data_IF_823171136267
#
_entry.id   IF_823171136267
#
_cell.length_a   1.000
_cell.length_b   1.000
_cell.length_c   1.000
_cell.angle_alpha   90.00
_cell.angle_beta   90.00
_cell.angle_gamma   90.00
#
_symmetry.space_group_name_H-M   'P 1'
#
loop_
_entity.id
_entity.type
_entity.pdbx_description
1 polymer ?
#
# COMPACT_ATOMS: atom_id res chain seq x y z
N UNK A 1 34.78 52.23 -4.39
CA UNK A 1 35.21 50.79 -3.78
C UNK A 1 34.04 51.27 -2.36
N UNK A 2 33.29 50.44 -2.16
CA UNK A 2 32.78 50.24 -1.16
C UNK A 2 33.12 49.41 0.19
N UNK A 3 33.32 49.58 1.07
CA UNK A 3 34.23 48.83 2.44
C UNK A 3 33.44 48.93 3.55
N UNK A 4 32.63 48.72 4.08
CA UNK A 4 32.51 48.09 5.96
C UNK A 4 31.88 49.00 6.32
N UNK A 5 30.19 49.16 5.97
CA UNK A 5 29.58 48.92 7.01
C UNK A 5 28.46 47.91 7.46
N UNK A 6 27.99 47.60 8.55
CA UNK A 6 26.86 46.89 9.09
C UNK A 6 27.56 45.29 8.85
N UNK A 7 26.64 44.55 10.07
CA UNK A 7 26.03 44.88 10.65
C UNK A 7 26.40 44.12 12.32
N UNK A 8 25.16 44.62 13.31
CA UNK A 8 25.28 44.12 14.98
C UNK A 8 25.03 42.67 15.40
N UNK A 9 25.50 42.19 16.44
CA UNK A 9 25.50 41.11 16.94
C UNK A 9 23.91 41.27 17.58
N UNK A 10 23.05 40.37 17.15
CA UNK A 10 21.91 40.12 17.46
C UNK A 10 21.41 38.53 17.01
N UNK A 11 21.36 37.74 17.58
CA UNK A 11 20.23 36.82 18.91
C UNK A 11 20.58 35.16 18.83
N UNK A 12 20.31 34.85 19.78
CA UNK A 12 20.39 33.00 19.93
C UNK A 12 19.70 32.84 18.61
N UNK A 13 19.99 31.68 18.84
CA UNK A 13 19.52 30.03 18.12
C UNK A 13 18.31 30.06 18.56
N UNK A 14 17.23 30.88 18.15
CA UNK A 14 15.64 30.41 18.49
C UNK A 14 14.92 29.10 17.68
N UNK A 15 15.49 28.73 18.70
CA UNK A 15 14.03 27.20 18.75
C UNK A 15 13.55 27.05 17.64
N UNK A 16 13.27 27.05 16.64
CA UNK A 16 12.36 26.50 15.58
C UNK A 16 11.84 25.18 16.16
N UNK A 17 10.88 25.96 16.90
CA UNK A 17 9.30 24.50 17.23
C UNK A 17 9.14 24.34 16.09
N UNK A 18 9.27 23.60 15.45
CA UNK A 18 8.34 23.06 14.43
C UNK A 18 7.17 22.53 14.84
N UNK A 19 6.02 23.72 15.40
CA UNK A 19 4.69 23.06 15.56
C UNK A 19 4.58 21.51 15.17
N UNK A 20 5.03 20.92 16.04
CA UNK A 20 4.37 19.38 15.79
C UNK A 20 2.90 19.61 15.94
N UNK A 21 2.12 20.02 14.27
CA UNK A 21 0.91 19.62 13.55
C UNK A 21 1.19 18.40 13.96
N UNK A 22 0.82 17.05 14.46
CA UNK A 22 0.54 15.95 14.64
C UNK A 22 -0.93 16.37 13.88
N UNK A 23 -0.37 16.00 12.13
CA UNK A 23 -1.13 15.72 11.19
C UNK A 23 -1.86 14.84 11.70
N UNK A 24 -2.88 14.67 12.10
CA UNK A 24 -3.77 13.76 12.13
C UNK A 24 -4.07 13.34 10.67
N UNK A 25 -3.67 13.07 9.93
CA UNK A 25 -3.68 12.45 8.81
C UNK A 25 -4.44 10.91 9.53
N UNK A 26 -5.11 10.55 9.81
CA UNK A 26 -5.98 9.15 9.47
C UNK A 26 -4.85 8.32 8.94
N UNK A 27 -3.93 7.92 9.58
CA UNK A 27 -3.01 6.72 8.47
C UNK A 27 -4.60 5.68 7.97
N UNK A 28 -4.78 6.07 6.97
CA UNK A 28 -5.50 4.80 6.27
C UNK A 28 -4.69 3.69 6.18
N UNK A 29 -4.18 3.25 6.85
CA UNK A 29 -4.07 1.29 6.56
C UNK A 29 -5.03 1.06 5.67
N UNK A 30 -5.10 0.49 4.06
CA UNK A 30 -5.41 0.72 3.34
C UNK A 30 -5.99 -0.48 3.96
N UNK A 31 -7.61 -0.75 3.61
CA UNK A 31 -8.40 -2.12 4.08
C UNK A 31 -7.72 -3.29 3.36
N UNK A 32 -7.87 -4.63 4.19
CA UNK A 32 -6.98 -5.62 3.85
C UNK A 32 -7.62 -6.32 2.23
N UNK A 33 -6.63 -6.68 1.93
CA UNK A 33 -7.75 -7.07 0.57
C UNK A 33 -8.79 -8.24 0.40
N UNK A 34 -8.77 -8.92 1.72
CA UNK A 34 -9.86 -9.46 1.55
C UNK A 34 -11.14 -9.24 1.59
N UNK A 35 -11.16 -7.41 2.25
CA UNK A 35 -12.34 -6.72 2.19
C UNK A 35 -12.79 -6.73 1.08
N UNK A 36 -12.19 -6.56 -0.19
CA UNK A 36 -12.77 -6.13 -1.44
C UNK A 36 -13.77 -7.82 -2.30
N UNK A 37 -13.51 -8.86 -1.85
CA UNK A 37 -13.92 -9.74 -2.25
C UNK A 37 -15.51 -10.16 -2.20
N UNK A 38 -16.17 -10.34 -2.62
CA UNK A 38 -17.65 -10.83 -2.58
C UNK A 38 -18.06 -11.97 -1.46
N UNK A 39 -19.25 -11.82 -1.49
CA UNK A 39 -19.45 -12.83 -0.75
C UNK A 39 -19.02 -14.44 -0.57
N UNK A 40 -19.56 -14.38 -1.76
CA UNK A 40 -19.26 -15.90 -2.32
C UNK A 40 -17.40 -16.39 -2.21
N UNK A 41 -16.67 -15.41 -2.45
CA UNK A 41 -15.41 -15.94 -2.43
C UNK A 41 -15.33 -15.74 -1.08
N UNK A 42 -15.63 -14.96 0.06
CA UNK A 42 -15.04 -14.71 1.55
C UNK A 42 -15.89 -16.44 2.22
N UNK A 43 -16.76 -16.49 1.56
CA UNK A 43 -17.00 -17.83 2.02
C UNK A 43 -16.65 -19.13 2.07
N UNK A 44 -15.74 -19.01 0.68
CA UNK A 44 -14.75 -20.10 0.40
C UNK A 44 -13.58 -20.09 0.81
N UNK A 45 -13.69 -19.16 1.17
CA UNK A 45 -12.23 -19.03 1.89
C UNK A 45 -12.35 -19.50 3.35
N UNK A 46 -13.58 -19.02 3.81
CA UNK A 46 -13.57 -19.43 5.06
C UNK A 46 -13.96 -21.04 5.17
N UNK A 47 -14.67 -21.39 4.53
CA UNK A 47 -14.88 -23.05 4.36
C UNK A 47 -13.35 -23.58 4.24
N UNK A 48 -12.29 -23.25 3.29
CA UNK A 48 -11.18 -23.45 3.37
C UNK A 48 -10.23 -23.78 4.38
N UNK A 49 -10.21 -22.76 5.03
CA UNK A 49 -9.76 -22.57 6.48
C UNK A 49 -10.18 -22.79 7.69
N UNK A 50 -11.80 -23.65 7.47
CA UNK A 50 -12.42 -24.43 8.24
C UNK A 50 -12.08 -26.09 8.03
N UNK A 51 -11.55 -26.38 6.63
CA UNK A 51 -10.95 -27.39 5.98
C UNK A 51 -9.37 -27.59 6.66
N UNK A 52 -8.79 -26.72 7.00
CA UNK A 52 -7.22 -26.93 7.28
C UNK A 52 -6.79 -26.46 5.86
N UNK A 53 -7.27 -26.07 4.74
CA UNK A 53 -6.92 -25.70 3.67
C UNK A 53 -7.28 -27.25 2.84
N UNK A 54 -7.22 -28.47 3.28
CA UNK A 54 -7.93 -29.44 2.42
C UNK A 54 -9.19 -29.29 1.64
N UNK A 55 -9.06 -29.24 -0.09
CA UNK A 55 -9.63 -29.05 -1.09
C UNK A 55 -10.20 -30.20 -1.09
N UNK A 56 -9.61 -31.70 -1.19
CA UNK A 56 -11.06 -33.04 -0.61
C UNK A 56 -11.88 -32.56 0.21
N UNK A 57 -11.86 -32.15 1.15
CA UNK A 57 -12.97 -31.88 2.27
C UNK A 57 -13.52 -30.68 1.66
N UNK A 58 -13.29 -29.31 1.09
CA UNK A 58 -13.99 -28.56 0.77
C UNK A 58 -14.78 -29.04 -0.47
N UNK A 59 -14.58 -29.95 -1.42
CA UNK A 59 -14.95 -30.68 -2.41
C UNK A 59 -16.37 -31.45 -1.54
N UNK A 60 -16.32 -32.04 -0.74
CA UNK A 60 -17.45 -32.48 0.09
C UNK A 60 -18.26 -31.77 0.34
N UNK A 61 -17.87 -30.83 0.91
CA UNK A 61 -18.73 -29.82 1.79
C UNK A 61 -19.61 -28.80 0.57
N UNK A 62 -19.27 -28.76 -0.60
CA UNK A 62 -19.76 -28.40 -1.94
C UNK A 62 -20.73 -29.39 -2.40
N UNK A 63 -20.00 -30.11 -2.41
CA UNK A 63 -21.10 -31.55 -3.39
C UNK A 63 -20.75 -31.52 -4.36
N UNK A 64 -19.60 -30.72 -4.58
CA UNK A 64 -18.71 -31.03 -6.19
C UNK A 64 -17.35 -31.76 -6.49
N UNK A 65 -16.86 -31.95 -7.54
CA UNK A 65 -15.42 -32.77 -8.05
C UNK A 65 -14.11 -31.84 -7.53
N UNK A 66 -13.17 -32.24 -6.67
CA UNK A 66 -11.98 -32.15 -6.06
C UNK A 66 -11.41 -31.02 -7.75
N UNK A 67 -11.44 -31.70 -8.86
CA UNK A 67 -11.07 -30.09 -9.94
C UNK A 67 -11.45 -29.30 -10.26
N UNK A 68 -12.97 -29.70 -9.83
CA UNK A 68 -13.92 -27.98 -9.39
C UNK A 68 -13.62 -27.39 -8.90
N UNK A 69 -13.20 -27.93 -7.15
CA UNK A 69 -12.63 -26.83 -6.15
C UNK A 69 -11.32 -26.35 -6.48
N UNK A 70 -10.21 -27.22 -6.99
CA UNK A 70 -9.35 -26.50 -7.14
C UNK A 70 -9.33 -25.94 -8.25
N UNK A 71 -9.79 -25.24 -9.49
CA UNK A 71 -10.15 -24.16 -10.42
C UNK A 71 -10.97 -23.19 -9.83
N UNK A 72 -11.33 -23.41 -8.87
CA UNK A 72 -12.30 -22.36 -7.95
C UNK A 72 -11.22 -21.63 -7.43
N UNK A 73 -10.48 -21.98 -6.36
CA UNK A 73 -8.84 -21.79 -5.73
C UNK A 73 -8.11 -21.08 -6.49
N UNK A 74 -7.34 -21.99 -7.64
CA UNK A 74 -6.78 -21.23 -8.81
C UNK A 74 -7.33 -19.77 -9.10
N UNK A 75 -8.59 -19.65 -9.62
CA UNK A 75 -8.87 -18.12 -9.76
C UNK A 75 -8.80 -17.05 -8.43
N UNK A 76 -9.43 -17.99 -7.68
CA UNK A 76 -9.21 -16.56 -6.57
C UNK A 76 -7.57 -15.97 -5.72
N UNK A 77 -6.84 -16.80 -6.07
CA UNK A 77 -5.29 -16.92 -5.92
C UNK A 77 -5.20 -15.83 -6.92
N UNK A 78 -4.96 -16.07 -8.13
CA UNK A 78 -5.18 -14.89 -9.21
C UNK A 78 -5.34 -13.65 -8.84
N UNK A 79 -6.84 -13.89 -8.17
CA UNK A 79 -7.41 -12.41 -8.14
C UNK A 79 -7.13 -11.45 -7.05
N UNK A 80 -6.90 -12.27 -6.18
CA UNK A 80 -5.94 -12.14 -4.91
C UNK A 80 -3.97 -11.58 -5.04
N UNK A 81 -3.74 -12.00 -6.07
CA UNK A 81 -2.18 -11.54 -6.12
C UNK A 81 -2.44 -10.32 -7.23
N UNK A 82 -3.39 -10.10 -7.95
CA UNK A 82 -3.58 -8.70 -8.70
C UNK A 82 -4.03 -7.80 -7.73
N UNK A 83 -4.87 -8.41 -6.71
CA UNK A 83 -5.37 -7.10 -5.88
C UNK A 83 -3.97 -6.69 -4.66
N UNK A 84 -3.30 -7.55 -4.89
CA UNK A 84 -1.86 -7.88 -3.68
C UNK A 84 -0.77 -6.23 -4.22
N UNK A 85 -0.48 -6.65 -5.65
CA UNK A 85 0.09 -5.99 -6.16
C UNK A 85 -0.42 -4.30 -6.07
N UNK A 86 -1.44 -4.43 -7.03
CA UNK A 86 -2.17 -3.32 -6.95
C UNK A 86 -2.36 -2.48 -5.83
N UNK A 87 -2.65 -2.77 -4.63
CA UNK A 87 -2.19 -2.28 -3.77
C UNK A 87 -0.62 -1.69 -3.22
N UNK A 88 0.01 -2.69 -3.70
CA UNK A 88 1.67 -2.72 -3.25
C UNK A 88 2.30 -1.20 -4.03
N UNK A 89 2.08 -1.49 -5.27
CA UNK A 89 1.68 -0.06 -6.42
C UNK A 89 1.06 1.69 -5.99
N UNK A 90 -0.06 1.00 -5.58
CA UNK A 90 -0.95 2.12 -4.74
C UNK A 90 -0.23 2.86 -3.67
N UNK A 91 0.20 2.10 -2.63
CA UNK A 91 1.46 2.11 -1.38
C UNK A 91 2.45 3.51 -1.92
N UNK A 92 3.29 2.95 -2.97
CA UNK A 92 4.41 3.18 -3.50
C UNK A 92 4.13 4.80 -4.07
N UNK A 93 2.95 4.70 -4.93
CA UNK A 93 2.64 6.24 -5.68
C UNK A 93 2.26 6.84 -4.03
N UNK A 94 2.04 6.85 -3.64
CA UNK A 94 1.10 7.32 -2.38
C UNK A 94 2.60 7.94 -1.15
N UNK A 95 3.51 7.03 -1.11
CA UNK A 95 5.02 7.17 -0.26
C UNK A 95 5.50 8.46 -1.12
N UNK A 96 5.75 8.48 -2.44
CA UNK A 96 6.02 9.18 -3.70
C UNK A 96 5.73 10.62 -3.25
N UNK A 97 4.05 10.30 -3.70
CA UNK A 97 3.87 12.21 -3.47
C UNK A 97 3.50 12.71 -1.85
N UNK A 98 3.84 11.97 -1.07
CA UNK A 98 3.90 12.51 0.09
C UNK A 98 6.16 13.08 0.45
N UNK A 99 6.60 12.41 -0.05
CA UNK A 99 7.85 12.82 -0.48
C UNK A 99 8.04 14.24 -1.23
N UNK A 100 7.04 13.92 -2.21
CA UNK A 100 6.86 15.54 -2.80
C UNK A 100 6.66 16.77 -2.77
N UNK A 101 5.55 16.42 -1.80
CA UNK A 101 4.96 17.53 -1.06
C UNK A 101 5.66 18.15 0.16
N UNK A 102 6.86 17.07 0.81
CA UNK A 102 7.29 17.41 2.24
C UNK A 102 8.73 18.24 1.40
N UNK A 103 8.66 18.28 0.59
CA UNK A 103 10.69 19.23 -0.33
C UNK A 103 11.80 18.04 -0.57
N UNK A 104 11.12 16.70 -0.03
CA UNK A 104 12.19 15.49 0.36
C UNK A 104 12.64 15.19 -1.55
N UNK A 105 11.87 14.94 -2.53
CA UNK A 105 12.07 14.73 -3.44
C UNK A 105 11.14 15.84 -4.68
N UNK A 106 11.97 15.78 -5.56
CA UNK A 106 11.43 16.25 -6.48
C UNK A 106 10.41 15.09 -7.67
N UNK A 107 9.54 16.01 -8.10
CA UNK A 107 8.51 15.84 -8.79
C UNK A 107 9.05 14.62 -10.37
N UNK A 108 9.90 15.53 -11.04
CA UNK A 108 10.76 14.97 -11.82
C UNK A 108 11.16 13.42 -11.46
N UNK A 109 12.12 13.66 -10.48
CA UNK A 109 12.72 12.44 -10.03
C UNK A 109 11.12 11.06 -9.51
N UNK A 110 10.41 11.43 -9.01
CA UNK A 110 8.95 10.64 -8.41
C UNK A 110 8.80 10.21 -9.60
N UNK A 111 8.33 10.54 -10.68
CA UNK A 111 7.98 9.99 -11.92
C UNK A 111 8.68 9.01 -12.28
N UNK A 112 10.42 9.48 -12.36
CA UNK A 112 10.90 8.18 -12.69
C UNK A 112 11.36 6.88 -12.30
N UNK A 113 11.20 7.16 -10.94
CA UNK A 113 11.04 5.91 -9.94
C UNK A 113 9.72 5.12 -10.04
N UNK A 114 8.31 5.92 -10.30
CA UNK A 114 7.41 5.05 -10.79
C UNK A 114 7.27 4.21 -12.02
N UNK A 115 7.67 4.67 -13.12
CA UNK A 115 7.70 4.38 -14.49
C UNK A 115 8.97 3.28 -14.16
N UNK A 116 9.80 3.38 -13.26
CA UNK A 116 10.70 2.24 -12.91
C UNK A 116 9.93 1.25 -12.40
N UNK A 117 9.63 1.52 -11.76
CA UNK A 117 8.89 0.42 -10.94
C UNK A 117 7.53 -0.51 -11.70
N UNK A 118 7.01 0.45 -12.97
CA UNK A 118 6.01 -0.03 -13.23
C UNK A 118 6.48 -0.81 -14.34
N UNK A 119 7.61 -0.63 -14.45
CA UNK A 119 8.11 -2.00 -15.80
C UNK A 119 8.56 -2.68 -15.26
N UNK A 120 8.85 -3.22 -14.25
CA UNK A 120 9.51 -4.44 -13.34
C UNK A 120 8.78 -5.30 -12.80
N UNK A 121 7.31 -5.07 -12.76
CA UNK A 121 6.18 -5.95 -12.21
C UNK A 121 4.95 -5.76 -13.68
#
# INVERSE_FOLDING_TARGET
MLNMSDIKLSEPVKEMAVPSRLVSGQTQRPEHPLLTLDQENLEFILQLVLASGSLKQVARYYGISYPTVRARLDKLIVRLEMLVENRERDEMANLLANLVETGQLTGAAAQSILELHRSTH
#
